data_IF_525060190545
#
_entry.id   IF_525060190545
#
_cell.length_a   1.000
_cell.length_b   1.000
_cell.length_c   1.000
_cell.angle_alpha   90.00
_cell.angle_beta   90.00
_cell.angle_gamma   90.00
#
_symmetry.space_group_name_H-M   'P 1'
#
loop_
_entity.id
_entity.type
_entity.pdbx_description
1 polymer ?
#
# COMPACT_ATOMS: atom_id res chain seq x y z
N UNK A 1 -20.88 -51.03 23.76
CA UNK A 1 -20.49 -50.34 22.69
C UNK A 1 -20.17 -49.10 22.84
N UNK A 2 -18.48 -49.13 22.59
CA UNK A 2 -18.00 -47.49 22.14
C UNK A 2 -18.51 -47.01 20.90
N UNK A 3 -18.83 -45.96 21.51
CA UNK A 3 -19.36 -45.05 20.30
C UNK A 3 -18.09 -43.72 19.80
N UNK A 4 -17.57 -44.52 18.67
CA UNK A 4 -16.61 -43.57 18.60
C UNK A 4 -16.85 -42.05 17.46
N UNK A 5 -16.59 -41.52 18.44
CA UNK A 5 -17.02 -40.34 17.84
C UNK A 5 -15.54 -40.00 16.91
N UNK A 6 -16.11 -39.56 15.21
CA UNK A 6 -15.63 -39.27 14.23
C UNK A 6 -14.83 -37.64 14.25
N UNK A 7 -14.17 -37.02 14.54
CA UNK A 7 -13.68 -35.76 14.62
C UNK A 7 -13.33 -35.96 12.84
N UNK A 8 -13.99 -34.99 12.15
CA UNK A 8 -13.69 -34.80 11.06
C UNK A 8 -13.02 -33.40 10.97
N UNK A 9 -11.97 -33.32 11.20
CA UNK A 9 -11.06 -32.39 11.25
C UNK A 9 -11.59 -32.02 9.78
N UNK A 10 -12.20 -30.93 9.11
CA UNK A 10 -12.18 -29.43 8.64
C UNK A 10 -11.01 -29.23 8.39
N UNK A 11 -10.58 -29.88 7.26
CA UNK A 11 -9.20 -28.77 6.65
C UNK A 11 -9.65 -27.50 6.22
N UNK A 12 -9.47 -26.54 6.94
CA UNK A 12 -9.43 -25.33 6.42
C UNK A 12 -8.66 -24.95 5.17
N UNK A 13 -9.22 -24.95 4.33
CA UNK A 13 -7.99 -24.68 2.85
C UNK A 13 -7.01 -23.47 3.36
N UNK A 14 -6.07 -23.97 3.63
CA UNK A 14 -4.59 -23.75 3.58
C UNK A 14 -4.55 -23.49 1.99
N UNK A 15 -4.82 -21.95 2.02
CA UNK A 15 -4.13 -21.13 0.90
C UNK A 15 -2.68 -21.96 0.60
N UNK A 16 -2.16 -22.67 0.03
CA UNK A 16 -0.99 -23.59 -0.30
C UNK A 16 -0.96 -22.22 -1.41
N UNK A 17 0.36 -22.29 -0.35
CA UNK A 17 1.21 -21.14 -1.85
C UNK A 17 1.79 -21.63 -3.19
N UNK A 18 0.81 -21.61 -4.03
CA UNK A 18 1.41 -22.29 -5.11
C UNK A 18 1.65 -20.85 -5.97
N UNK A 19 2.74 -21.18 -6.89
CA UNK A 19 3.27 -20.44 -7.64
C UNK A 19 2.01 -19.76 -8.86
N UNK A 20 2.68 -18.31 -9.05
CA UNK A 20 1.44 -17.99 -9.87
C UNK A 20 0.76 -18.81 -10.76
N UNK A 21 -0.17 -19.26 -11.16
CA UNK A 21 -0.66 -19.74 -12.12
C UNK A 21 -0.59 -18.90 -13.66
N UNK A 22 -0.62 -19.86 -14.82
CA UNK A 22 -0.21 -19.33 -16.20
C UNK A 22 -1.73 -18.21 -16.36
N UNK A 23 -2.68 -18.27 -15.97
CA UNK A 23 -3.87 -17.72 -15.72
C UNK A 23 -3.74 -15.81 -15.09
N UNK A 24 -3.06 -16.29 -14.05
CA UNK A 24 -2.92 -15.12 -12.79
C UNK A 24 -1.73 -14.49 -14.04
N UNK A 25 -0.27 -14.68 -13.74
CA UNK A 25 0.89 -14.33 -14.61
C UNK A 25 0.49 -13.35 -16.40
N UNK A 26 -0.43 -14.04 -17.36
CA UNK A 26 -0.85 -13.95 -17.82
C UNK A 26 -2.09 -12.52 -17.36
N UNK A 27 -2.76 -12.80 -16.69
CA UNK A 27 -3.43 -11.51 -15.84
C UNK A 27 -3.06 -10.25 -15.56
N UNK A 28 -1.73 -10.75 -15.07
CA UNK A 28 -1.27 -9.62 -14.45
C UNK A 28 0.20 -8.94 -15.73
N UNK A 29 0.21 -9.50 -17.21
CA UNK A 29 0.61 -8.44 -18.12
C UNK A 29 -0.87 -8.11 -18.94
N UNK A 30 -1.92 -8.67 -19.21
CA UNK A 30 -2.64 -8.08 -19.55
C UNK A 30 -3.46 -6.75 -18.83
N UNK A 31 -3.00 -6.45 -17.68
CA UNK A 31 -3.49 -5.10 -17.00
C UNK A 31 -2.08 -4.07 -16.67
N UNK A 32 -0.87 -4.63 -16.83
CA UNK A 32 0.51 -4.02 -16.88
C UNK A 32 0.19 -2.61 -16.75
N UNK A 33 0.84 -1.59 -15.83
CA UNK A 33 0.74 -0.48 -16.42
C UNK A 33 1.77 0.32 -16.92
N UNK A 34 0.98 1.41 -18.01
CA UNK A 34 2.23 2.18 -18.28
C UNK A 34 2.30 3.53 -17.32
N UNK A 35 3.89 3.69 -17.03
CA UNK A 35 4.56 4.19 -16.16
C UNK A 35 5.25 5.54 -16.97
N UNK A 36 4.33 6.58 -16.67
CA UNK A 36 4.69 8.06 -17.41
C UNK A 36 5.62 8.85 -16.58
N UNK A 37 6.77 9.15 -16.84
CA UNK A 37 7.84 9.84 -15.55
C UNK A 37 7.36 11.35 -16.39
N UNK A 38 7.63 12.22 -15.10
CA UNK A 38 7.88 13.53 -15.48
C UNK A 38 8.82 14.11 -16.42
N UNK A 39 9.11 14.96 -17.31
CA UNK A 39 9.52 15.81 -18.40
C UNK A 39 10.69 15.74 -17.82
N UNK A 40 10.99 16.23 -16.42
CA UNK A 40 12.24 16.24 -16.39
C UNK A 40 12.50 15.81 -15.16
N UNK A 41 12.84 14.52 -15.45
CA UNK A 41 12.86 12.97 -14.18
C UNK A 41 14.36 12.94 -14.75
N UNK A 42 15.05 12.58 -13.87
CA UNK A 42 16.10 12.32 -14.17
C UNK A 42 17.01 11.01 -13.33
N UNK A 43 15.85 10.68 -12.57
CA UNK A 43 15.89 8.96 -11.94
C UNK A 43 14.85 8.76 -12.08
N UNK A 44 15.18 7.14 -12.47
CA UNK A 44 14.31 5.93 -13.43
C UNK A 44 14.47 4.74 -12.44
N UNK A 45 13.09 3.86 -13.11
CA UNK A 45 12.90 2.31 -11.89
C UNK A 45 15.02 1.76 -12.52
N UNK A 46 14.95 0.98 -12.14
CA UNK A 46 16.20 -0.05 -12.31
C UNK A 46 15.82 -1.40 -11.99
N UNK A 47 16.44 -2.35 -12.17
CA UNK A 47 16.40 -3.84 -11.80
C UNK A 47 17.51 -3.45 -10.56
N UNK A 48 16.98 -4.54 -9.41
CA UNK A 48 18.13 -4.70 -8.38
C UNK A 48 18.97 -4.73 -8.44
N UNK A 49 19.30 -6.14 -9.51
CA UNK A 49 20.78 -6.45 -9.67
C UNK A 49 21.64 -5.12 -9.98
N UNK A 50 21.06 -4.25 -11.11
CA UNK A 50 21.70 -3.08 -11.48
C UNK A 50 21.93 -2.41 -9.94
N UNK A 51 21.52 -1.98 -9.00
CA UNK A 51 21.85 -1.72 -7.97
C UNK A 51 22.83 -2.20 -6.97
N UNK A 52 22.34 -2.88 -6.86
CA UNK A 52 23.31 -4.14 -6.17
C UNK A 52 24.63 -3.87 -7.11
N UNK A 53 24.72 -3.97 -7.94
CA UNK A 53 26.24 -4.07 -8.95
C UNK A 53 26.84 -2.43 -8.60
N UNK A 54 26.50 -1.46 -8.08
CA UNK A 54 26.53 -0.37 -7.60
C UNK A 54 27.74 -0.38 -6.49
N UNK A 55 28.37 0.82 -6.24
CA UNK A 55 29.34 0.89 -5.32
C UNK A 55 28.56 1.24 -3.92
N UNK A 56 28.04 -0.01 -3.40
CA UNK A 56 27.35 -0.56 -2.55
C UNK A 56 28.09 -0.91 -1.15
N UNK A 57 27.92 -0.58 -0.04
CA UNK A 57 28.15 -1.20 1.12
C UNK A 57 27.23 -1.61 2.40
N UNK A 58 27.39 -2.29 3.26
CA UNK A 58 26.68 -2.85 4.16
C UNK A 58 27.08 -2.08 5.14
N UNK A 59 26.27 -0.95 5.86
CA UNK A 59 26.65 -0.88 7.53
C UNK A 59 25.67 -1.02 8.42
N UNK A 60 26.04 -0.91 9.82
CA UNK A 60 25.08 -1.34 11.30
C UNK A 60 24.76 0.48 11.29
N UNK A 61 23.78 0.49 12.35
CA UNK A 61 22.91 1.68 12.94
C UNK A 61 23.93 2.86 13.55
N UNK A 62 25.36 2.45 13.57
CA UNK A 62 27.04 2.90 14.00
C UNK A 62 27.22 3.23 12.82
N UNK A 63 26.54 3.25 11.27
CA UNK A 63 28.08 3.79 10.32
C UNK A 63 29.00 2.78 10.33
N UNK A 64 29.17 1.68 11.28
CA UNK A 64 30.40 0.54 10.79
C UNK A 64 30.27 -0.58 9.96
N UNK A 65 30.97 -0.31 8.52
CA UNK A 65 31.35 -1.19 7.41
C UNK A 65 30.79 -2.67 8.18
N UNK A 66 29.78 -3.18 7.72
CA UNK A 66 29.65 -4.66 7.95
C UNK A 66 30.23 -5.35 6.20
N UNK A 67 29.78 -4.62 5.52
CA UNK A 67 30.29 -5.56 4.33
C UNK A 67 30.81 -4.02 3.22
N UNK A 68 31.93 -4.43 2.64
CA UNK A 68 32.60 -3.51 1.84
C UNK A 68 32.21 -3.55 0.26
N UNK A 69 30.90 -4.72 -0.28
CA UNK A 69 30.43 -4.57 -1.70
C UNK A 69 30.27 -6.02 -1.90
N UNK A 70 30.07 -6.79 -3.06
CA UNK A 70 29.65 -7.69 -3.74
C UNK A 70 28.42 -8.86 -3.03
N UNK A 71 27.18 -7.57 -3.15
CA UNK A 71 25.99 -8.00 -2.65
C UNK A 71 25.48 -8.64 -4.16
N UNK A 72 25.00 -9.46 -4.32
CA UNK A 72 23.69 -10.29 -5.70
C UNK A 72 22.57 -10.76 -4.80
N UNK A 73 21.78 -10.71 -5.90
CA UNK A 73 20.13 -10.89 -5.60
C UNK A 73 20.22 -12.34 -4.57
N UNK A 74 21.20 -13.41 -4.22
CA UNK A 74 21.68 -14.44 -4.16
C UNK A 74 22.51 -14.85 -2.80
N UNK A 75 22.92 -13.56 -2.33
CA UNK A 75 23.77 -13.11 -1.00
C UNK A 75 23.36 -12.23 -0.30
N UNK A 76 22.65 -11.39 -0.92
CA UNK A 76 21.61 -9.96 0.38
C UNK A 76 21.02 -10.72 1.68
N UNK A 77 20.49 -11.85 1.89
CA UNK A 77 20.05 -12.30 3.08
C UNK A 77 20.86 -13.13 3.95
N UNK A 78 22.23 -13.12 3.65
CA UNK A 78 22.97 -14.10 4.34
C UNK A 78 23.33 -13.47 5.44
N UNK A 79 23.08 -12.20 5.58
CA UNK A 79 23.61 -11.47 6.71
C UNK A 79 22.64 -11.72 8.52
N UNK A 80 23.20 -11.95 8.93
CA UNK A 80 22.52 -11.99 10.79
C UNK A 80 21.20 -11.09 10.80
N UNK A 81 20.02 -11.81 11.28
CA UNK A 81 18.78 -11.40 10.90
C UNK A 81 18.20 -11.21 9.71
N UNK A 82 18.44 -12.05 8.73
CA UNK A 82 18.35 -11.09 7.10
C UNK A 82 18.50 -10.02 6.95
N UNK A 83 19.49 -9.50 7.80
CA UNK A 83 19.91 -7.82 7.42
C UNK A 83 18.79 -6.53 8.29
N UNK A 84 18.40 -6.96 9.16
CA UNK A 84 17.32 -6.09 10.14
C UNK A 84 17.99 -5.43 10.57
N UNK A 85 18.30 -3.95 10.68
CA UNK A 85 19.22 -3.26 11.57
C UNK A 85 20.47 -2.77 10.65
N UNK A 86 20.06 -3.28 9.72
CA UNK A 86 21.21 -2.86 8.70
C UNK A 86 20.87 -1.81 7.35
N UNK A 87 22.21 -1.08 6.63
CA UNK A 87 21.48 -0.13 5.71
C UNK A 87 22.34 -0.56 4.35
N UNK A 88 21.85 -0.57 3.02
CA UNK A 88 22.66 -0.82 2.11
C UNK A 88 23.17 0.70 1.99
N UNK A 89 23.90 1.26 1.94
CA UNK A 89 24.71 2.74 2.33
C UNK A 89 25.60 2.60 1.15
N UNK A 90 25.71 4.05 0.46
CA UNK A 90 26.61 4.39 -0.68
C UNK A 90 26.81 6.46 -1.22
N UNK A 91 27.83 6.43 -1.43
CA UNK A 91 28.05 7.98 -1.99
C UNK A 91 26.72 8.60 -2.71
N UNK A 92 26.19 9.98 -1.97
CA UNK A 92 25.51 10.47 -2.78
C UNK A 92 26.03 11.52 -3.57
N UNK A 93 27.33 11.57 -4.13
CA UNK A 93 27.92 11.93 -4.75
C UNK A 93 27.09 12.68 -6.21
N UNK A 94 28.12 13.78 -6.42
CA UNK A 94 27.27 14.13 -8.12
C UNK A 94 27.29 13.16 -9.03
N UNK A 95 28.48 12.85 -8.67
CA UNK A 95 28.96 11.28 -10.01
C UNK A 95 28.05 10.24 -9.80
N UNK A 96 27.86 9.97 -8.40
CA UNK A 96 27.02 8.79 -7.91
C UNK A 96 26.03 8.99 -8.34
N UNK A 97 24.81 10.12 -8.24
CA UNK A 97 23.63 10.52 -8.99
C UNK A 97 23.46 10.61 -10.01
N UNK A 98 24.82 11.00 -11.04
CA UNK A 98 24.82 11.53 -12.49
C UNK A 98 24.92 9.99 -13.23
N UNK A 99 25.31 8.68 -12.47
CA UNK A 99 26.24 7.37 -12.85
C UNK A 99 24.60 6.55 -12.22
N UNK A 100 25.32 5.25 -11.31
CA UNK A 100 24.09 4.24 -11.61
C UNK A 100 23.10 4.46 -10.37
N UNK A 101 23.19 5.51 -9.78
CA UNK A 101 21.86 6.18 -8.85
C UNK A 101 20.94 6.85 -9.83
N UNK A 102 21.28 7.45 -11.45
CA UNK A 102 20.32 7.93 -12.01
C UNK A 102 19.16 6.50 -12.49
N UNK A 103 19.23 5.16 -12.20
CA UNK A 103 18.66 4.13 -12.54
C UNK A 103 18.85 3.89 -13.76
N UNK A 104 17.86 3.34 -14.56
CA UNK A 104 17.82 2.71 -16.00
C UNK A 104 17.02 3.18 -16.81
N UNK A 105 16.84 4.54 -17.89
CA UNK A 105 16.02 5.02 -18.39
C UNK A 105 15.74 3.89 -19.31
N UNK A 106 13.99 3.56 -19.63
CA UNK A 106 13.05 3.20 -19.76
C UNK A 106 13.71 3.73 -21.69
N UNK A 107 13.73 4.69 -21.95
CA UNK A 107 14.06 5.16 -23.12
C UNK A 107 15.12 4.53 -24.13
N UNK A 108 16.21 4.47 -23.20
CA UNK A 108 17.45 3.96 -23.58
C UNK A 108 17.73 2.62 -23.29
N UNK A 109 17.14 1.79 -22.64
CA UNK A 109 17.53 0.26 -21.94
C UNK A 109 15.87 -0.48 -21.76
N UNK A 110 15.71 -1.56 -21.96
CA UNK A 110 14.83 -2.18 -21.45
C UNK A 110 15.08 -3.10 -20.08
N UNK A 111 16.40 -3.22 -19.25
CA UNK A 111 16.53 -3.59 -18.23
C UNK A 111 16.19 -3.50 -17.23
N UNK A 112 15.41 -2.12 -16.87
CA UNK A 112 14.30 -2.10 -15.63
C UNK A 112 13.61 -2.93 -15.48
N UNK A 113 12.92 -3.32 -14.18
CA UNK A 113 11.90 -4.13 -13.99
C UNK A 113 10.90 -3.80 -12.86
N UNK A 114 9.83 -4.34 -13.52
CA UNK A 114 8.44 -4.08 -12.36
C UNK A 114 8.45 -5.40 -11.57
N UNK A 115 8.64 -5.56 -10.65
CA UNK A 115 8.33 -6.59 -9.66
C UNK A 115 6.68 -6.93 -9.34
N UNK A 116 6.22 -7.82 -9.57
CA UNK A 116 4.79 -7.81 -9.51
C UNK A 116 4.36 -9.13 -8.84
N UNK A 117 3.96 -9.07 -7.75
CA UNK A 117 3.15 -9.31 -6.53
C UNK A 117 1.88 -10.07 -6.92
N UNK A 118 1.76 -11.43 -7.09
CA UNK A 118 0.25 -11.70 -7.68
C UNK A 118 -0.62 -12.25 -6.35
N UNK A 119 -1.59 -11.17 -5.66
CA UNK A 119 -2.28 -12.60 -4.86
C UNK A 119 -3.75 -12.59 -4.94
N UNK A 120 -3.76 -14.19 -5.45
CA UNK A 120 -5.24 -14.67 -5.83
C UNK A 120 -5.86 -14.91 -4.05
N UNK A 121 -7.47 -14.23 -4.27
CA UNK A 121 -8.06 -14.54 -3.26
C UNK A 121 -9.55 -15.15 -3.31
N UNK A 122 -10.48 -15.00 -2.15
CA UNK A 122 -11.78 -15.52 -1.92
C UNK A 122 -12.64 -14.91 -3.05
N UNK A 123 -13.82 -15.22 -3.46
CA UNK A 123 -14.87 -14.31 -4.21
C UNK A 123 -14.36 -13.77 -6.00
N UNK A 124 -13.16 -14.75 -6.35
CA UNK A 124 -12.81 -14.50 -7.87
C UNK A 124 -11.66 -13.33 -7.86
N UNK A 125 -11.41 -12.91 -6.28
CA UNK A 125 -10.25 -11.59 -6.48
C UNK A 125 -9.19 -12.20 -6.75
N UNK A 126 -8.63 -10.95 -7.51
CA UNK A 126 -7.04 -11.14 -7.61
C UNK A 126 -6.08 -9.90 -7.76
N UNK A 127 -5.41 -9.69 -6.34
CA UNK A 127 -5.04 -8.34 -6.95
C UNK A 127 -3.13 -8.28 -7.31
N UNK A 128 -3.03 -7.45 -8.01
CA UNK A 128 -1.81 -7.38 -8.98
C UNK A 128 -0.73 -6.33 -8.31
N UNK A 129 0.29 -6.51 -7.87
CA UNK A 129 1.17 -5.47 -7.18
C UNK A 129 2.00 -5.69 -8.11
N UNK A 130 2.24 -3.84 -8.71
CA UNK A 130 3.09 -3.36 -9.93
C UNK A 130 4.41 -2.52 -8.74
N UNK A 131 5.75 -3.48 -7.97
CA UNK A 131 6.31 -2.42 -8.02
C UNK A 131 7.72 -1.81 -8.62
N UNK A 132 8.02 -0.44 -8.77
CA UNK A 132 8.50 0.14 -9.12
C UNK A 132 9.99 0.13 -8.16
N UNK A 133 11.54 0.09 -8.82
CA UNK A 133 12.64 0.51 -7.21
C UNK A 133 13.07 1.21 -8.31
N UNK A 134 13.28 2.22 -7.90
CA UNK A 134 14.20 3.62 -8.01
C UNK A 134 15.42 3.59 -6.95
N UNK A 135 16.61 3.75 -7.70
CA UNK A 135 18.05 3.92 -7.05
C UNK A 135 17.93 4.83 -5.57
N UNK A 136 17.30 6.04 -6.38
CA UNK A 136 17.23 7.41 -5.93
C UNK A 136 16.40 8.34 -6.13
N UNK A 137 15.51 9.18 -4.55
CA UNK A 137 14.55 9.60 -4.32
C UNK A 137 15.23 10.97 -4.62
N UNK A 138 14.82 11.70 -5.03
CA UNK A 138 15.16 13.01 -5.10
C UNK A 138 13.93 14.06 -4.20
N UNK A 139 14.32 14.89 -3.14
CA UNK A 139 13.74 15.84 -2.40
C UNK A 139 13.10 16.51 -3.06
N UNK A 140 12.34 17.41 -1.90
CA UNK A 140 11.49 18.60 -2.56
C UNK A 140 12.52 19.60 -2.43
N UNK A 141 12.91 20.73 -2.84
CA UNK A 141 13.33 21.69 -2.43
C UNK A 141 11.99 22.82 -2.04
N UNK A 142 12.43 22.65 -0.50
CA UNK A 142 12.04 23.64 0.28
C UNK A 142 12.00 25.37 0.51
N UNK A 143 11.52 26.28 0.13
CA UNK A 143 11.95 27.34 0.53
C UNK A 143 12.55 27.63 1.86
N UNK A 144 13.56 28.14 2.55
CA UNK A 144 14.37 28.36 3.98
C UNK A 144 14.60 26.79 4.38
N UNK A 145 14.40 25.37 3.83
CA UNK A 145 14.78 24.54 4.56
C UNK A 145 16.06 23.67 3.42
N UNK A 146 16.18 24.07 2.63
CA UNK A 146 16.59 23.42 1.23
C UNK A 146 15.79 21.97 0.51
N UNK A 147 16.71 21.16 0.19
CA UNK A 147 16.37 20.12 0.11
C UNK A 147 15.80 19.10 1.21
N UNK A 148 14.66 18.67 1.43
CA UNK A 148 14.05 17.85 2.11
C UNK A 148 13.17 16.41 1.75
N UNK A 149 14.37 15.40 2.50
CA UNK A 149 13.65 13.76 2.18
C UNK A 149 14.50 12.74 0.75
N UNK A 150 15.75 13.07 0.95
CA UNK A 150 16.71 12.48 0.03
C UNK A 150 16.45 10.85 0.63
N UNK A 151 17.04 10.10 -0.38
CA UNK A 151 17.08 8.86 0.13
C UNK A 151 17.89 8.23 -1.22
N UNK A 152 18.40 7.14 -0.75
CA UNK A 152 18.85 5.96 -1.57
C UNK A 152 17.94 4.87 -2.13
N UNK A 153 17.36 4.24 -2.76
CA UNK A 153 16.64 3.27 -2.93
C UNK A 153 15.46 3.76 -2.59
N UNK A 154 14.24 3.31 -3.38
CA UNK A 154 13.03 3.88 -3.51
C UNK A 154 12.25 2.82 -4.10
N UNK A 155 11.08 2.32 -2.94
CA UNK A 155 9.92 1.38 -3.06
C UNK A 155 9.02 1.89 -3.68
N UNK A 156 8.30 1.90 -5.11
CA UNK A 156 6.75 2.67 -4.73
C UNK A 156 5.98 1.78 -5.17
N UNK A 157 4.42 1.19 -5.36
CA UNK A 157 3.68 0.52 -6.05
C UNK A 157 2.13 1.37 -6.48
N UNK A 158 1.78 0.28 -7.75
CA UNK A 158 0.36 0.36 -8.27
C UNK A 158 -0.14 -0.68 -7.96
N UNK A 159 -1.24 -0.59 -7.65
CA UNK A 159 -2.34 -2.03 -7.77
C UNK A 159 -3.16 -1.85 -8.23
N UNK A 160 -3.67 -3.25 -8.90
CA UNK A 160 -4.82 -3.49 -10.24
C UNK A 160 -5.73 -4.34 -9.08
N UNK A 161 -6.70 -4.51 -8.88
CA UNK A 161 -7.38 -5.33 -8.28
C UNK A 161 -8.89 -5.62 -9.69
N UNK A 162 -8.59 -6.98 -9.48
CA UNK A 162 -9.41 -7.62 -10.65
C UNK A 162 -10.53 -8.31 -9.89
N UNK A 163 -11.55 -8.75 -10.74
CA UNK A 163 -12.97 -9.78 -10.58
C UNK A 163 -13.43 -11.00 -11.05
N UNK A 164 -13.19 -12.14 -10.87
CA UNK A 164 -13.44 -12.68 -12.02
C UNK A 164 -12.51 -12.43 -13.34
N UNK A 165 -11.18 -11.92 -13.45
CA UNK A 165 -10.27 -11.30 -14.50
C UNK A 165 -10.92 -10.36 -15.24
N UNK A 166 -11.59 -9.67 -14.79
CA UNK A 166 -12.30 -8.31 -14.87
C UNK A 166 -11.87 -6.79 -14.28
N UNK A 167 -10.68 -6.37 -14.72
CA UNK A 167 -10.91 -4.92 -13.38
C UNK A 167 -11.39 -4.25 -12.89
N UNK A 168 -11.45 -3.81 -11.66
CA UNK A 168 -12.50 -3.28 -11.00
C UNK A 168 -11.88 -1.65 -10.36
N UNK A 169 -10.82 -1.63 -9.70
CA UNK A 169 -9.90 -0.59 -9.61
C UNK A 169 -8.66 -0.44 -9.47
N UNK A 170 -7.89 0.97 -9.37
CA UNK A 170 -6.37 0.76 -9.62
C UNK A 170 -6.33 1.96 -8.14
N UNK A 171 -4.80 1.08 -7.16
CA UNK A 171 -5.06 1.82 -5.97
C UNK A 171 -3.10 2.34 -6.58
N UNK A 172 -3.37 3.93 -6.50
CA UNK A 172 -1.95 4.98 -6.39
C UNK A 172 -1.87 4.98 -4.96
N UNK A 173 -0.61 4.17 -4.76
CA UNK A 173 0.43 4.47 -4.03
C UNK A 173 1.78 5.63 -3.72
N UNK A 174 1.57 6.51 -3.33
CA UNK A 174 2.72 7.51 -2.39
C UNK A 174 2.66 8.14 -1.21
N UNK A 175 3.74 8.24 -0.67
CA UNK A 175 3.69 8.60 0.65
C UNK A 175 3.11 7.88 1.89
N UNK A 176 3.48 6.77 1.43
CA UNK A 176 2.10 5.95 2.90
C UNK A 176 0.84 6.37 3.17
N UNK A 177 0.51 5.99 1.33
CA UNK A 177 -1.06 6.10 1.76
C UNK A 177 -1.88 7.62 0.97
N UNK A 178 -1.22 8.75 1.12
CA UNK A 178 -1.44 9.94 0.38
C UNK A 178 -1.71 10.24 -0.86
N UNK A 179 -1.14 9.26 -1.59
CA UNK A 179 -1.33 9.15 -3.13
C UNK A 179 -2.96 9.65 -3.52
N UNK A 180 -3.33 9.39 -4.41
CA UNK A 180 -4.50 9.02 -5.34
C UNK A 180 -5.25 8.39 -4.70
N UNK A 181 -4.81 7.35 -4.12
CA UNK A 181 -5.48 6.21 -3.53
C UNK A 181 -6.26 5.62 -4.58
N UNK A 182 -7.29 4.30 -3.90
CA UNK A 182 -8.16 3.39 -5.15
C UNK A 182 -9.08 4.54 -5.65
N UNK A 183 -9.10 4.24 -7.17
CA UNK A 183 -9.58 5.11 -7.90
C UNK A 183 -10.60 3.82 -8.92
N UNK A 184 -11.82 3.88 -8.99
CA UNK A 184 -12.77 2.78 -9.77
C UNK A 184 -12.44 2.80 -11.21
N UNK A 185 -12.11 1.62 -11.94
CA UNK A 185 -11.51 1.33 -13.21
C UNK A 185 -12.37 2.24 -14.32
N UNK A 186 -13.73 2.66 -14.17
CA UNK A 186 -13.84 3.29 -15.36
C UNK A 186 -13.79 4.94 -15.36
N UNK A 187 -13.05 5.47 -13.40
CA UNK A 187 -12.29 6.77 -13.62
C UNK A 187 -10.92 6.43 -13.74
N UNK A 188 -10.31 5.41 -14.40
CA UNK A 188 -8.88 5.43 -14.12
C UNK A 188 -8.36 5.74 -15.68
N UNK A 189 -7.15 6.58 -15.80
CA UNK A 189 -6.90 6.57 -17.23
C UNK A 189 -5.65 5.52 -18.11
N UNK A 190 -6.59 5.61 -18.74
CA UNK A 190 -5.83 4.16 -19.55
C UNK A 190 -5.19 4.49 -20.98
N UNK A 191 -4.58 3.61 -21.16
CA UNK A 191 -3.65 3.24 -23.03
C UNK A 191 -4.03 1.89 -23.02
N UNK A 192 -3.29 1.79 -24.68
CA UNK A 192 -3.61 0.70 -25.21
C UNK A 192 -5.00 0.03 -25.42
N UNK A 193 -5.64 0.88 -26.36
CA UNK A 193 -7.13 1.22 -26.61
C UNK A 193 -8.08 0.90 -25.26
N UNK A 194 -7.87 2.10 -24.14
CA UNK A 194 -8.51 1.67 -22.92
C UNK A 194 -8.54 0.64 -22.21
N UNK A 195 -7.56 -0.51 -22.30
CA UNK A 195 -7.32 -1.42 -21.78
C UNK A 195 -6.45 -1.67 -20.61
N UNK A 196 -5.66 -0.84 -20.44
CA UNK A 196 -4.29 -0.48 -19.26
C UNK A 196 -3.79 0.56 -18.81
N UNK A 197 -3.70 0.32 -17.04
CA UNK A 197 -3.63 1.64 -16.09
C UNK A 197 -2.80 2.48 -16.86
N UNK A 198 -2.52 3.98 -16.82
CA UNK A 198 -1.71 4.59 -16.32
C UNK A 198 -1.22 4.97 -15.30
N UNK A 199 -0.21 4.87 -14.42
CA UNK A 199 0.73 5.26 -13.19
C UNK A 199 1.69 7.17 -13.68
N UNK A 200 1.04 7.77 -13.04
CA UNK A 200 1.85 9.09 -13.73
C UNK A 200 2.63 9.04 -11.86
N UNK A 201 3.50 8.94 -12.40
CA UNK A 201 5.52 8.81 -11.57
C UNK A 201 5.75 10.40 -10.93
N UNK A 202 5.77 10.74 -10.06
CA UNK A 202 6.18 12.06 -9.59
C UNK A 202 8.02 12.49 -9.68
N UNK A 203 7.77 13.56 -10.18
CA UNK A 203 9.38 13.69 -9.98
C UNK A 203 10.31 13.51 -8.85
N UNK A 204 11.21 12.81 -8.93
CA UNK A 204 11.89 12.89 -8.03
C UNK A 204 11.75 11.86 -6.66
N UNK A 205 10.38 12.12 -6.50
CA UNK A 205 9.99 11.06 -5.24
C UNK A 205 9.23 10.14 -5.76
N UNK A 206 9.14 9.95 -7.01
CA UNK A 206 8.19 8.45 -7.75
C UNK A 206 6.78 8.21 -7.07
N UNK A 207 6.69 8.41 -6.63
CA UNK A 207 5.27 8.13 -6.13
C UNK A 207 3.76 8.38 -7.00
N UNK A 208 3.05 7.23 -6.94
CA UNK A 208 2.47 6.96 -8.35
C UNK A 208 0.81 8.22 -8.04
N UNK A 209 0.61 8.54 -8.86
CA UNK A 209 -0.72 9.61 -9.03
C UNK A 209 -1.51 8.90 -10.43
N UNK A 210 -2.77 9.13 -10.58
CA UNK A 210 -3.68 8.83 -11.38
C UNK A 210 -3.88 9.63 -12.71
N UNK A 211 -3.46 11.16 -12.69
CA UNK A 211 -3.29 11.86 -13.10
C UNK A 211 -1.78 12.74 -13.35
N UNK A 212 -1.81 13.71 -14.19
CA UNK A 212 -0.59 14.76 -14.41
C UNK A 212 -1.32 16.47 -13.36
N UNK A 213 -0.05 16.92 -12.63
CA UNK A 213 -0.68 17.55 -12.17
C UNK A 213 0.52 18.19 -10.76
N UNK A 214 0.08 18.98 -9.78
CA UNK A 214 0.88 19.16 -8.22
C UNK A 214 -0.03 18.72 -7.25
N UNK A 215 0.98 17.67 -6.21
CA UNK A 215 -0.31 16.89 -5.42
C UNK A 215 0.45 17.54 -4.27
N UNK A 216 -0.04 18.02 -3.12
CA UNK A 216 0.04 18.13 -1.73
C UNK A 216 -0.02 17.08 -0.76
N UNK A 217 1.41 16.26 -0.16
CA UNK A 217 1.08 15.76 0.59
C UNK A 217 1.58 15.96 2.00
N UNK A 218 2.12 17.06 2.38
CA UNK A 218 2.57 17.58 3.99
C UNK A 218 2.22 18.93 3.24
N UNK A 219 1.55 19.47 4.30
CA UNK A 219 0.48 20.55 4.16
C UNK A 219 1.39 21.52 5.34
N UNK A 220 2.52 21.91 5.78
CA UNK A 220 3.10 22.39 7.13
C UNK A 220 2.68 24.04 6.93
N UNK A 221 2.54 24.36 8.40
CA UNK A 221 2.70 26.25 8.75
C UNK A 221 3.12 26.53 7.99
N UNK A 222 4.30 26.37 7.29
CA UNK A 222 5.57 27.12 7.00
C UNK A 222 5.87 26.54 5.77
N UNK A 223 5.49 25.72 5.28
CA UNK A 223 6.25 24.79 3.52
C UNK A 223 5.04 23.85 3.38
N UNK A 224 4.90 23.58 2.37
CA UNK A 224 4.17 22.27 1.74
C UNK A 224 5.43 21.26 1.11
N UNK A 225 5.24 20.19 0.91
CA UNK A 225 6.04 18.97 0.08
C UNK A 225 4.79 18.59 -1.06
N UNK A 226 4.96 18.90 -1.96
CA UNK A 226 4.66 18.58 -3.33
C UNK A 226 5.08 17.71 -4.32
N UNK A 227 4.31 16.85 -5.04
CA UNK A 227 4.81 15.81 -6.11
C UNK A 227 4.11 16.86 -6.99
N UNK A 228 4.69 16.54 -8.38
CA UNK A 228 4.38 17.00 -9.22
C UNK A 228 4.79 16.20 -10.50
N UNK A 229 3.97 15.57 -11.27
CA UNK A 229 3.48 14.81 -12.35
C UNK A 229 3.13 15.24 -13.55
N UNK A 230 3.34 14.56 -15.25
CA UNK A 230 3.22 15.48 -16.84
C UNK A 230 3.02 14.41 -17.27
N UNK A 231 2.40 14.56 -18.34
CA UNK A 231 1.74 13.44 -19.29
C UNK A 231 3.11 13.69 -20.48
N UNK A 232 4.01 14.59 -20.37
CA UNK A 232 5.51 15.04 -21.57
C UNK A 232 6.25 14.29 -21.16
N UNK A 233 6.74 13.32 -20.42
CA UNK A 233 7.90 12.90 -20.08
C UNK A 233 7.95 10.98 -20.84
N UNK A 234 8.83 10.17 -20.14
CA UNK A 234 9.15 9.50 -20.53
C UNK A 234 8.03 8.01 -20.23
N UNK A 235 7.29 7.50 -21.55
CA UNK A 235 6.35 6.45 -21.28
C UNK A 235 6.91 5.27 -21.45
N UNK A 236 6.65 4.24 -20.17
CA UNK A 236 7.14 3.16 -20.19
C UNK A 236 6.33 2.04 -20.28
N UNK A 237 5.94 1.41 -21.28
CA UNK A 237 5.16 0.21 -21.25
C UNK A 237 5.86 -0.77 -20.45
N UNK A 238 5.25 -1.12 -19.12
CA UNK A 238 5.68 -2.28 -18.63
C UNK A 238 5.49 -3.42 -18.96
N UNK A 239 4.53 -4.41 -19.84
CA UNK A 239 4.38 -5.17 -19.89
C UNK A 239 5.37 -6.26 -20.24
N UNK A 240 6.24 -6.01 -21.03
CA UNK A 240 7.18 -7.15 -20.79
C UNK A 240 8.69 -7.27 -20.29
N UNK A 241 8.69 -6.22 -18.97
CA UNK A 241 9.64 -5.86 -17.95
C UNK A 241 8.89 -6.30 -16.17
N UNK A 242 8.01 -7.06 -16.84
CA UNK A 242 7.27 -8.02 -14.99
C UNK A 242 8.47 -8.62 -14.49
N UNK A 243 8.74 -9.27 -13.56
CA UNK A 243 9.51 -9.88 -12.79
C UNK A 243 8.18 -10.40 -11.68
N UNK A 244 7.70 -11.63 -11.93
CA UNK A 244 6.36 -12.25 -11.33
C UNK A 244 6.67 -13.14 -10.33
N UNK A 245 6.13 -12.33 -8.95
CA UNK A 245 6.45 -13.14 -7.74
C UNK A 245 5.53 -13.78 -6.83
N UNK A 246 4.98 -15.14 -6.95
CA UNK A 246 4.74 -15.32 -5.72
C UNK A 246 5.16 -15.47 -4.26
N UNK A 247 4.27 -16.11 -3.47
CA UNK A 247 4.20 -15.62 -1.66
C UNK A 247 4.85 -17.45 -1.28
N UNK A 248 5.73 -18.00 -1.52
CA UNK A 248 6.68 -18.71 -0.89
C UNK A 248 6.71 -18.46 0.85
N UNK A 249 7.24 -19.78 1.85
CA UNK A 249 7.60 -19.05 3.07
C UNK A 249 9.00 -18.57 3.11
N UNK A 250 9.59 -19.13 1.88
CA UNK A 250 11.28 -18.48 1.78
C UNK A 250 11.71 -18.19 0.54
N UNK A 251 12.12 -17.36 -0.10
CA UNK A 251 12.30 -17.09 -1.15
C UNK A 251 13.75 -17.62 -1.70
N UNK A 252 14.24 -18.31 -2.55
CA UNK A 252 15.08 -18.71 -3.41
C UNK A 252 15.97 -18.63 -4.33
N UNK A 253 17.49 -18.74 -4.77
CA UNK A 253 17.09 -18.29 -6.40
C UNK A 253 17.70 -16.91 -6.63
N UNK A 254 16.98 -16.14 -7.81
CA UNK A 254 16.91 -14.82 -8.15
C UNK A 254 16.02 -13.95 -7.16
N UNK A 255 15.26 -14.51 -6.54
CA UNK A 255 14.24 -14.14 -5.60
C UNK A 255 14.60 -14.27 -4.10
N UNK A 256 16.20 -14.59 -3.72
CA UNK A 256 16.41 -14.65 -2.81
C UNK A 256 16.82 -13.09 -1.72
N UNK A 257 16.77 -12.58 -2.54
CA UNK A 257 17.36 -10.86 -2.31
C UNK A 257 15.75 -10.24 -1.29
N UNK A 258 14.55 -10.92 -2.09
CA UNK A 258 12.96 -10.42 -0.92
C UNK A 258 13.56 -10.96 0.41
N UNK A 259 14.06 -11.77 0.61
CA UNK A 259 14.04 -12.16 2.41
C UNK A 259 14.81 -11.45 3.08
N UNK A 260 15.62 -10.40 2.31
CA UNK A 260 16.10 -9.32 3.29
C UNK A 260 15.47 -8.18 3.94
N UNK A 261 15.75 -8.29 5.20
CA UNK A 261 14.58 -6.89 5.92
C UNK A 261 15.73 -5.89 6.38
N UNK A 262 16.67 -5.67 5.72
CA UNK A 262 17.27 -4.07 5.95
C UNK A 262 16.84 -3.08 5.23
N UNK A 263 17.64 -1.82 5.53
CA UNK A 263 16.92 -0.79 4.72
C UNK A 263 17.74 -0.66 3.39
N UNK A 264 16.75 -0.27 2.34
CA UNK A 264 17.30 -0.38 1.09
C UNK A 264 17.89 1.59 0.87
N UNK A 265 19.02 1.78 1.62
CA UNK A 265 19.66 3.08 1.67
C UNK A 265 20.71 3.06 2.68
N UNK A 266 20.66 4.86 2.65
CA UNK A 266 21.94 5.45 3.86
C UNK A 266 20.61 5.38 4.75
N UNK A 267 21.54 5.73 6.27
CA UNK A 267 20.85 5.79 7.43
C UNK A 267 20.97 7.50 7.77
N UNK A 268 19.42 8.12 7.44
CA UNK A 268 19.23 9.24 7.46
C UNK A 268 19.76 10.19 9.01
N UNK A 269 19.79 11.56 8.67
CA UNK A 269 19.96 12.03 9.64
C UNK A 269 18.68 12.79 10.36
N UNK A 270 19.21 13.52 11.94
CA UNK A 270 18.41 13.95 12.55
C UNK A 270 18.68 15.56 12.77
N UNK A 271 19.60 15.66 12.43
CA UNK A 271 20.75 17.37 12.62
C UNK A 271 19.96 18.14 11.65
N UNK A 272 19.44 18.56 11.08
CA UNK A 272 18.75 19.80 10.10
C UNK A 272 18.05 20.21 11.19
N UNK A 273 18.62 21.81 11.08
CA UNK A 273 17.99 22.81 12.10
C UNK A 273 16.25 22.63 12.39
N UNK A 274 15.76 22.42 11.21
CA UNK A 274 13.80 22.20 11.25
C UNK A 274 14.07 20.44 11.78
N UNK A 275 14.13 19.99 11.74
CA UNK A 275 14.26 18.45 12.52
C UNK A 275 12.71 18.55 13.69
N UNK A 276 12.96 19.77 14.62
CA UNK A 276 12.14 20.24 15.94
C UNK A 276 10.69 20.20 15.11
N UNK A 277 10.58 20.78 13.81
CA UNK A 277 9.29 21.08 13.47
C UNK A 277 8.70 19.91 12.23
N UNK A 278 9.66 19.43 11.70
CA UNK A 278 9.46 18.62 10.62
C UNK A 278 10.45 17.29 10.91
N UNK A 279 10.52 16.06 10.55
CA UNK A 279 11.39 15.34 11.19
C UNK A 279 12.03 14.79 9.98
N UNK A 280 11.80 14.85 8.95
CA UNK A 280 12.84 14.68 7.63
C UNK A 280 13.43 15.75 7.40
N UNK A 281 15.05 15.34 7.30
CA UNK A 281 16.22 16.04 6.78
C UNK A 281 16.30 16.14 5.41
N UNK A 282 17.49 16.58 4.59
CA UNK A 282 17.90 16.32 3.17
C UNK A 282 17.71 15.06 3.23
N UNK A 283 19.01 14.16 3.58
CA UNK A 283 18.35 12.77 3.95
C UNK A 283 18.03 12.02 5.09
N UNK A 284 17.27 11.43 4.71
CA UNK A 284 16.35 10.56 5.19
C UNK A 284 16.40 8.72 5.16
N UNK A 285 16.43 8.03 6.09
CA UNK A 285 16.33 6.90 5.78
C UNK A 285 15.58 6.46 5.13
N UNK A 286 16.36 5.26 4.36
CA UNK A 286 15.81 4.34 2.79
C UNK A 286 14.18 3.65 2.97
N UNK A 287 13.65 2.90 2.32
CA UNK A 287 12.47 2.05 2.84
C UNK A 287 13.11 0.54 2.94
N UNK A 288 12.33 -0.04 3.67
CA UNK A 288 13.13 -1.48 3.40
C UNK A 288 11.84 -1.78 2.26
N UNK A 289 12.70 -2.92 1.92
CA UNK A 289 12.16 -4.07 0.40
C UNK A 289 10.67 -3.89 0.51
N UNK A 290 10.11 -4.52 -0.99
CA UNK A 290 8.92 -4.49 -1.16
C UNK A 290 7.99 -5.77 0.15
N UNK A 291 8.38 -6.69 0.50
CA UNK A 291 8.41 -7.85 1.10
C UNK A 291 7.72 -7.04 2.59
N UNK A 292 6.42 -6.74 2.54
CA UNK A 292 5.87 -5.82 3.89
C UNK A 292 4.65 -5.66 3.99
N UNK A 293 3.91 -5.36 4.96
CA UNK A 293 2.77 -5.82 5.62
C UNK A 293 1.35 -5.91 4.62
N UNK A 294 1.48 -4.44 4.08
CA UNK A 294 0.46 -4.58 3.14
C UNK A 294 0.31 -5.38 1.66
N UNK A 295 1.64 -5.69 1.29
CA UNK A 295 2.05 -7.05 0.26
C UNK A 295 1.42 -8.27 0.77
N UNK A 296 1.91 -8.58 2.05
CA UNK A 296 2.22 -10.09 2.68
C UNK A 296 0.59 -10.12 3.28
N UNK A 297 -0.07 -9.01 3.93
CA UNK A 297 -1.27 -9.07 4.27
C UNK A 297 -2.25 -9.22 3.09
N UNK A 298 -2.01 -9.08 1.93
CA UNK A 298 -2.81 -9.48 0.74
C UNK A 298 -3.22 -10.56 0.03
N UNK A 299 -1.82 -11.45 0.56
CA UNK A 299 -1.77 -12.38 -0.21
C UNK A 299 -2.15 -13.56 0.91
N UNK A 300 -2.42 -13.45 2.06
CA UNK A 300 -2.60 -14.70 3.17
C UNK A 300 -3.45 -14.08 3.81
N UNK A 301 -4.78 -14.94 3.93
CA UNK A 301 -5.80 -14.78 4.89
C UNK A 301 -5.35 -15.53 6.30
N UNK A 302 -4.16 -15.16 6.86
CA UNK A 302 -3.70 -15.56 7.78
C UNK A 302 -2.88 -16.52 8.01
N UNK A 303 -1.77 -16.29 8.80
CA UNK A 303 -0.79 -17.48 9.58
C UNK A 303 0.03 -17.09 10.09
N UNK A 304 0.23 -17.07 11.24
CA UNK A 304 1.42 -16.88 13.08
C UNK A 304 2.62 -15.88 12.37
N UNK A 305 2.25 -14.95 11.67
CA UNK A 305 3.62 -14.05 11.79
C UNK A 305 3.09 -12.81 13.65
N UNK A 306 4.35 -12.74 13.97
CA UNK A 306 4.44 -12.09 15.06
C UNK A 306 2.99 -10.88 15.45
N UNK A 307 2.81 -10.91 16.43
CA UNK A 307 1.17 -9.99 16.32
C UNK A 307 1.84 -8.39 16.55
N UNK A 308 2.35 -7.99 16.41
CA UNK A 308 2.99 -6.87 16.63
C UNK A 308 3.24 -5.71 16.00
N UNK A 309 3.87 -6.14 14.87
CA UNK A 309 3.87 -5.31 13.87
C UNK A 309 2.68 -5.30 12.55
N UNK A 310 1.82 -6.07 12.70
CA UNK A 310 0.70 -5.77 11.54
C UNK A 310 0.10 -4.59 11.47
N UNK A 311 -0.22 -3.74 12.65
CA UNK A 311 -1.35 -2.95 13.01
C UNK A 311 -1.44 -1.74 12.08
N UNK A 312 -0.66 -1.78 11.10
CA UNK A 312 -0.45 -0.81 9.78
C UNK A 312 -0.65 -1.37 8.62
N UNK A 313 -0.98 -2.74 8.19
CA UNK A 313 -0.78 -2.90 6.68
C UNK A 313 -1.91 -2.18 5.84
N UNK A 314 -1.63 -1.30 5.65
CA UNK A 314 -2.79 -0.46 4.26
C UNK A 314 -3.38 -1.65 3.27
N UNK A 315 -4.26 -2.20 3.87
CA UNK A 315 -5.08 -2.49 2.80
C UNK A 315 -5.00 -1.59 1.72
N UNK A 316 -5.04 -1.56 0.48
CA UNK A 316 -5.85 -0.41 -0.34
C UNK A 316 -7.47 -0.20 0.10
N UNK A 317 -7.49 1.43 -0.15
CA UNK A 317 -8.58 1.93 0.24
C UNK A 317 -10.03 1.28 -0.22
N UNK A 318 -10.58 0.87 0.19
CA UNK A 318 -12.16 -0.02 0.04
C UNK A 318 -12.68 1.12 -1.00
N UNK A 319 -12.96 0.90 -1.91
CA UNK A 319 -14.02 1.72 -2.89
C UNK A 319 -15.28 1.87 -2.51
N UNK A 320 -15.79 2.69 -2.30
CA UNK A 320 -17.35 3.15 -2.06
C UNK A 320 -18.46 3.69 -3.19
N UNK A 321 -19.59 3.49 -2.88
CA UNK A 321 -20.64 4.31 -3.51
C UNK A 321 -21.35 5.35 -2.88
N UNK A 322 -21.26 6.41 -3.35
CA UNK A 322 -21.91 7.82 -2.93
C UNK A 322 -23.60 7.29 -2.60
N UNK A 323 -23.90 7.28 -1.16
CA UNK A 323 -25.36 7.29 -1.05
C UNK A 323 -26.13 8.44 -0.38
N UNK A 324 -27.37 9.08 -1.28
CA UNK A 324 -27.98 10.26 -0.59
C UNK A 324 -29.41 9.37 0.55
N UNK A 325 -28.82 8.40 1.44
CA UNK A 325 -29.51 8.13 2.28
C UNK A 325 -29.14 8.77 3.61
N UNK A 326 -30.41 8.63 5.03
CA UNK A 326 -29.66 8.55 6.16
C UNK A 326 -28.73 7.16 6.97
N UNK A 327 -28.57 6.31 5.68
CA UNK A 327 -27.50 5.20 6.65
C UNK A 327 -26.72 4.86 5.19
N UNK A 328 -25.03 4.13 5.70
CA UNK A 328 -24.25 4.00 5.07
C UNK A 328 -24.79 2.46 5.33
N UNK A 329 -24.31 1.50 4.04
CA UNK A 329 -24.87 -0.47 3.98
C UNK A 329 -23.42 -0.77 4.19
N UNK A 330 -23.18 -1.41 4.68
CA UNK A 330 -21.73 -2.33 4.16
C UNK A 330 -21.77 -4.05 3.93
N UNK A 331 -21.58 -4.34 2.99
CA UNK A 331 -21.66 -5.57 2.51
C UNK A 331 -20.38 -6.33 2.39
N UNK A 332 -20.32 -7.62 3.36
CA UNK A 332 -18.75 -8.04 3.33
C UNK A 332 -18.69 -9.35 3.79
N UNK A 333 -17.71 -10.05 3.43
CA UNK A 333 -17.43 -11.62 3.54
C UNK A 333 -16.83 -11.37 5.31
N UNK A 334 -17.06 -12.50 5.98
CA UNK A 334 -16.71 -13.21 6.93
C UNK A 334 -16.50 -14.25 7.55
N UNK A 335 -15.22 -14.76 8.18
CA UNK A 335 -15.36 -16.17 9.12
C UNK A 335 -15.22 -16.06 10.33
N UNK A 336 -16.10 -16.34 11.16
CA UNK A 336 -16.22 -16.38 12.78
C UNK A 336 -17.53 -17.10 13.49
N UNK A 337 -16.75 -17.45 14.11
CA UNK A 337 -17.79 -18.82 15.10
C UNK A 337 -18.65 -17.97 16.04
N UNK A 338 -18.48 -17.07 16.55
CA UNK A 338 -19.50 -15.76 17.08
C UNK A 338 -21.02 -15.67 16.61
N UNK A 339 -21.86 -15.54 17.10
CA UNK A 339 -23.31 -15.57 16.66
C UNK A 339 -23.62 -13.67 16.06
N UNK A 340 -23.09 -13.00 16.05
CA UNK A 340 -23.08 -11.57 15.74
C UNK A 340 -22.10 -10.91 14.99
N UNK A 341 -22.23 -10.57 13.87
CA UNK A 341 -21.22 -9.49 13.57
C UNK A 341 -21.61 -7.81 13.71
N UNK A 342 -20.52 -7.17 13.66
CA UNK A 342 -20.62 -5.63 13.77
C UNK A 342 -19.85 -4.66 12.74
N UNK A 343 -20.12 -3.86 12.55
CA UNK A 343 -19.65 -2.87 12.08
C UNK A 343 -19.17 -1.57 12.71
N UNK A 344 -18.18 -1.42 12.98
CA UNK A 344 -17.51 0.17 13.38
C UNK A 344 -17.50 1.19 12.52
N UNK A 345 -18.07 1.77 12.02
CA UNK A 345 -18.00 3.54 11.02
C UNK A 345 -16.96 4.18 11.43
N UNK A 346 -16.39 4.76 11.46
CA UNK A 346 -15.32 5.88 11.27
C UNK A 346 -15.83 7.52 10.96
N UNK A 347 -16.38 8.33 11.45
CA UNK A 347 -16.53 9.53 10.88
C UNK A 347 -15.39 10.88 10.82
N UNK A 348 -14.72 11.69 9.59
CA UNK A 348 -14.30 12.96 9.84
C UNK A 348 -14.81 13.74 9.45
N UNK A 349 -14.67 14.69 9.90
CA UNK A 349 -14.66 16.23 9.54
C UNK A 349 -13.74 16.48 8.65
N UNK A 350 -14.04 16.91 7.41
CA UNK A 350 -13.55 16.76 5.99
C UNK A 350 -12.40 18.23 6.28
N UNK A 351 -11.11 18.55 6.01
CA UNK A 351 -10.31 19.05 5.41
C UNK A 351 -9.83 18.30 4.12
N UNK A 352 -9.76 19.11 2.63
CA UNK A 352 -8.96 18.40 1.60
C UNK A 352 -7.65 17.96 1.99
N UNK A 353 -7.62 16.90 1.54
CA UNK A 353 -5.67 16.83 1.42
C UNK A 353 -5.17 17.22 2.49
N UNK A 354 -4.56 16.64 3.45
CA UNK A 354 -3.81 15.94 4.60
C UNK A 354 -4.40 15.15 5.18
N UNK A 355 -3.45 13.87 5.54
CA UNK A 355 -3.89 12.49 5.65
C UNK A 355 -3.07 12.87 7.64
N UNK A 356 -3.89 12.96 8.29
CA UNK A 356 -3.10 13.48 9.50
C UNK A 356 -3.32 11.79 10.42
N UNK A 357 -2.08 11.69 10.10
CA UNK A 357 -1.27 10.42 11.24
C UNK A 357 -1.56 11.03 12.59
N UNK A 358 -2.74 9.75 13.00
CA UNK A 358 -2.84 10.81 14.62
C UNK A 358 -2.08 9.22 15.39
N UNK A 359 -1.06 9.75 15.60
CA UNK A 359 -0.09 9.05 16.84
C UNK A 359 -0.69 10.07 18.05
N UNK A 360 -1.26 8.62 19.32
CA UNK A 360 -1.68 10.04 20.17
C UNK A 360 -1.87 10.95 21.01
N UNK A 361 -2.79 11.20 21.94
CA UNK A 361 -3.17 11.70 23.28
C UNK A 361 -4.24 11.76 23.39
N UNK A 362 -4.63 11.28 25.23
CA UNK A 362 -5.24 12.05 25.63
C UNK A 362 -6.51 13.13 25.48
N UNK A 363 -7.82 12.85 26.22
CA UNK A 363 -8.64 13.92 25.99
C UNK A 363 -8.36 15.06 27.47
N UNK A 364 -8.10 16.50 26.44
CA UNK A 364 -8.54 17.26 27.08
C UNK A 364 -8.36 18.94 26.28
N UNK A 365 -10.21 19.50 26.72
CA UNK A 365 -9.96 20.63 26.34
C UNK A 365 -9.21 21.98 25.64
N UNK A 366 -9.84 22.22 24.44
CA UNK A 366 -9.64 23.78 24.20
C UNK A 366 -8.44 23.50 22.72
N UNK A 367 -8.79 24.36 21.89
CA UNK A 367 -7.96 24.53 20.28
C UNK A 367 -8.43 23.62 19.16
N UNK A 368 -9.30 23.44 18.26
CA UNK A 368 -9.63 23.20 17.58
C UNK A 368 -8.79 21.46 16.84
N UNK A 369 -9.18 20.41 17.48
CA UNK A 369 -8.96 19.31 16.62
C UNK A 369 -10.02 18.77 16.24
N UNK A 370 -9.87 18.15 14.67
CA UNK A 370 -10.87 17.56 14.15
C UNK A 370 -11.40 16.41 14.85
N UNK A 371 -12.67 16.22 15.53
CA UNK A 371 -13.45 15.22 16.03
C UNK A 371 -13.35 14.24 15.20
N UNK A 372 -12.35 12.78 15.69
CA UNK A 372 -13.43 11.38 14.89
C UNK A 372 -14.91 11.10 15.64
N UNK A 373 -16.17 10.79 15.57
CA UNK A 373 -16.94 10.39 15.72
C UNK A 373 -17.06 9.05 15.33
N UNK A 374 -17.24 7.70 15.98
CA UNK A 374 -17.10 6.41 15.77
C UNK A 374 -18.69 5.60 15.83
N UNK A 375 -19.42 4.96 14.87
CA UNK A 375 -20.64 4.32 15.01
C UNK A 375 -20.66 3.33 15.11
N UNK A 376 -21.50 2.53 15.45
CA UNK A 376 -21.72 1.29 15.47
C UNK A 376 -22.58 0.73 15.25
N UNK A 377 -22.31 -0.70 14.62
CA UNK A 377 -24.24 -1.78 14.87
C UNK A 377 -23.90 -2.94 14.67
N UNK A 378 -25.04 -3.69 15.30
CA UNK A 378 -24.55 -4.94 15.83
C UNK A 378 -25.93 -5.78 15.23
N UNK A 379 -25.29 -7.14 14.01
CA UNK A 379 -26.71 -7.64 13.70
C UNK A 379 -26.69 -8.76 14.14
N UNK A 380 -27.88 -9.46 14.07
CA UNK A 380 -27.01 -11.10 14.56
C UNK A 380 -27.79 -11.99 13.85
N UNK A 381 -26.65 -13.24 13.52
CA UNK A 381 -26.45 -14.29 12.23
C UNK A 381 -26.71 -15.70 13.18
N UNK A 382 -27.56 -16.58 12.77
CA UNK A 382 -27.33 -17.81 13.45
C UNK A 382 -26.31 -18.90 12.63
N UNK A 383 -25.82 -20.01 13.35
CA UNK A 383 -24.89 -20.87 13.99
C UNK A 383 -24.15 -21.08 12.35
N UNK A 384 -22.66 -21.55 13.21
CA UNK A 384 -21.44 -22.19 12.42
C UNK A 384 -21.62 -21.93 10.66
N UNK A 385 -21.06 -20.18 10.65
CA UNK A 385 -20.52 -20.07 9.08
C UNK A 385 -19.28 -20.42 8.48
N UNK A 386 -18.92 -21.81 7.95
CA UNK A 386 -17.85 -22.13 7.54
C UNK A 386 -17.75 -21.69 5.85
N UNK A 387 -16.97 -21.08 5.30
CA UNK A 387 -16.70 -20.70 4.02
C UNK A 387 -17.21 -19.53 4.04
N UNK A 388 -16.38 -18.15 4.20
CA UNK A 388 -16.13 -16.98 4.38
C UNK A 388 -17.92 -16.39 3.91
N UNK A 389 -18.71 -16.38 4.90
CA UNK A 389 -20.19 -15.90 4.45
C UNK A 389 -20.49 -14.21 4.57
N UNK A 390 -21.88 -14.18 3.35
CA UNK A 390 -21.84 -12.78 2.86
C UNK A 390 -22.76 -12.02 4.24
N UNK A 391 -22.58 -10.68 4.36
CA UNK A 391 -23.33 -9.78 5.51
C UNK A 391 -23.78 -9.10 5.04
N UNK A 392 -24.46 -8.47 5.57
CA UNK A 392 -24.75 -7.33 5.23
C UNK A 392 -25.22 -6.36 6.74
N UNK A 393 -24.62 -4.91 6.87
CA UNK A 393 -24.92 -4.22 8.19
C UNK A 393 -25.37 -2.81 7.97
N UNK A 394 -26.08 -2.44 8.22
CA UNK A 394 -26.38 -0.71 7.88
C UNK A 394 -26.63 0.11 9.40
N UNK A 395 -25.75 1.48 9.55
CA UNK A 395 -25.05 2.08 9.98
C UNK A 395 -25.45 3.30 9.77
N UNK A 396 -25.85 4.26 11.35
CA UNK A 396 -26.55 5.38 10.55
C UNK A 396 -25.46 6.24 9.79
N UNK A 397 -25.67 7.24 9.20
CA UNK A 397 -25.02 8.41 8.54
C UNK A 397 -24.00 9.18 9.18
N UNK A 398 -23.06 9.54 8.89
CA UNK A 398 -22.35 10.31 9.83
C UNK A 398 -22.90 11.61 10.13
N UNK A 399 -22.39 12.43 11.42
CA UNK A 399 -23.31 13.66 11.78
C UNK A 399 -22.96 14.57 10.58
N UNK A 400 -23.64 15.56 10.59
CA UNK A 400 -23.38 16.73 9.71
C UNK A 400 -22.21 17.70 9.53
N UNK A 401 -21.27 17.90 8.79
CA UNK A 401 -19.90 18.67 9.10
C UNK A 401 -19.23 17.27 8.64
N UNK A 402 -18.92 16.03 8.57
CA UNK A 402 -18.43 15.06 8.38
C UNK A 402 -18.49 14.09 7.55
N UNK A 403 -17.91 13.38 7.24
CA UNK A 403 -17.81 11.96 5.84
C UNK A 403 -17.68 11.00 6.34
N UNK A 404 -17.68 9.30 5.83
CA UNK A 404 -17.58 8.41 5.95
C UNK A 404 -15.85 8.24 6.03
N UNK A 405 -15.11 7.90 6.98
CA UNK A 405 -13.46 8.06 6.62
C UNK A 405 -13.49 6.22 6.27
N UNK A 406 -14.07 5.74 7.36
CA UNK A 406 -13.49 4.23 7.25
C UNK A 406 -14.10 3.05 8.05
N UNK A 407 -13.97 2.23 8.13
CA UNK A 407 -14.71 0.93 8.53
C UNK A 407 -13.63 -0.31 9.05
N UNK A 408 -14.67 -0.89 10.15
CA UNK A 408 -13.88 -2.27 10.86
C UNK A 408 -15.05 -2.86 11.12
N UNK A 409 -14.54 -4.87 10.76
CA UNK A 409 -15.39 -5.50 11.30
C UNK A 409 -15.50 -5.81 12.57
N UNK A 410 -16.73 -6.58 13.30
CA UNK A 410 -16.34 -7.41 14.62
C UNK A 410 -17.20 -8.67 14.73
N UNK A 411 -16.78 -9.36 15.70
CA UNK A 411 -17.59 -10.83 16.34
C UNK A 411 -17.49 -10.75 17.28
N UNK A 412 -19.05 -10.55 17.71
CA UNK A 412 -19.76 -10.57 19.21
C UNK A 412 -20.02 -11.70 19.21
N UNK A 413 -20.07 -12.21 20.95
CA UNK A 413 -20.75 -13.07 21.66
C UNK A 413 -22.42 -12.67 22.11
N UNK A 414 -22.54 -11.69 21.91
CA UNK A 414 -23.83 -10.94 22.34
C UNK A 414 -24.42 -10.07 21.50
N UNK A 415 -25.85 -9.66 21.89
CA UNK A 415 -26.00 -8.27 20.66
C UNK A 415 -25.52 -6.86 21.42
N UNK A 416 -24.80 -7.08 22.06
CA UNK A 416 -23.93 -5.53 22.96
C UNK A 416 -22.54 -5.78 22.22
N UNK A 417 -22.58 -4.33 22.05
CA UNK A 417 -20.93 -4.20 21.54
C UNK A 417 -20.35 -4.27 21.89
N UNK A 418 -19.91 -4.25 23.27
CA UNK A 418 -18.77 -4.28 24.50
C UNK A 418 -18.16 -5.97 24.11
N UNK A 419 -19.18 -6.71 23.64
CA UNK A 419 -18.67 -8.25 23.64
C UNK A 419 -18.42 -8.48 22.18
N UNK A 420 -17.71 -7.15 21.25
CA UNK A 420 -16.90 -7.44 19.96
C UNK A 420 -15.77 -7.69 20.38
N UNK A 421 -14.89 -8.54 19.38
CA UNK A 421 -13.66 -8.65 19.46
C UNK A 421 -13.55 -7.75 17.68
N UNK A 422 -13.08 -6.78 17.43
CA UNK A 422 -13.09 -6.08 16.36
C UNK A 422 -11.40 -6.48 15.72
N UNK A 423 -11.49 -6.53 14.25
CA UNK A 423 -10.03 -6.82 13.51
C UNK A 423 -9.55 -5.68 13.91
N UNK A 424 -7.76 -6.41 13.71
CA UNK A 424 -6.91 -5.49 14.02
C UNK A 424 -6.63 -4.61 12.99
N UNK A 425 -7.51 -4.86 11.73
CA UNK A 425 -6.99 -4.15 10.56
C UNK A 425 -8.61 -3.35 10.56
N UNK A 426 -7.89 -1.94 10.19
CA UNK A 426 -9.53 -1.37 9.58
C UNK A 426 -9.34 -0.53 8.16
N UNK A 427 -10.60 -0.31 7.49
CA UNK A 427 -10.45 -0.32 5.80
C UNK A 427 -11.03 1.60 5.86
N UNK A 428 -9.71 2.40 5.12
CA UNK A 428 -10.27 3.54 5.03
C UNK A 428 -11.16 3.44 3.38
N UNK A 429 -11.98 4.48 3.27
CA UNK A 429 -12.65 4.66 2.15
C UNK A 429 -12.61 5.23 1.18
N UNK A 430 -13.02 5.11 0.30
CA UNK A 430 -13.12 6.16 -1.28
C UNK A 430 -14.29 6.06 -1.37
N UNK A 431 -15.12 7.00 -1.95
CA UNK A 431 -16.49 7.14 -2.38
C UNK A 431 -16.25 8.02 -3.47
N UNK A 432 -17.13 6.65 -4.26
CA UNK A 432 -17.36 7.71 -5.72
C UNK A 432 -19.05 7.72 -6.22
N UNK A 433 -19.09 8.50 -7.10
CA UNK A 433 -20.55 8.56 -7.40
C UNK A 433 -20.78 7.56 -8.37
N UNK A 434 -22.08 7.14 -8.38
CA UNK A 434 -22.44 6.17 -9.38
C UNK A 434 -22.75 7.24 -10.83
N UNK A 435 -22.69 7.75 -10.88
CA UNK A 435 -23.14 8.48 -12.13
C UNK A 435 -21.10 9.39 -12.72
N UNK A 436 -20.95 8.42 -13.73
CA UNK A 436 -19.81 8.21 -14.02
C UNK A 436 -18.64 10.10 -14.57
N UNK A 437 -20.31 10.98 -14.41
CA UNK A 437 -19.18 11.69 -15.27
C UNK A 437 -18.74 12.74 -14.18
N UNK A 438 -19.01 11.88 -12.73
CA UNK A 438 -18.05 12.93 -11.55
C UNK A 438 -17.30 11.56 -11.41
N UNK A 439 -15.80 12.51 -11.57
CA UNK A 439 -14.24 12.05 -11.61
C UNK A 439 -13.91 11.92 -10.32
N UNK A 440 -13.49 12.68 -9.15
CA UNK A 440 -13.06 12.80 -8.25
C UNK A 440 -13.90 11.76 -6.93
N UNK A 441 -13.27 11.27 -6.19
CA UNK A 441 -13.79 11.26 -4.48
C UNK A 441 -14.31 12.25 -3.68
N UNK A 442 -15.71 11.67 -3.40
CA UNK A 442 -16.77 13.04 -2.20
C UNK A 442 -16.53 12.61 -1.15
N UNK A 443 -16.17 13.04 -0.14
CA UNK A 443 -16.98 13.07 0.97
C UNK A 443 -18.32 13.32 1.44
N UNK A 444 -18.53 12.18 2.19
CA UNK A 444 -19.99 11.73 1.93
C UNK A 444 -20.83 11.32 3.13
N UNK A 445 -21.46 11.73 3.60
CA UNK A 445 -22.19 11.33 5.08
C UNK A 445 -22.90 10.09 5.26
N UNK A 446 -23.10 8.98 3.69
CA UNK A 446 -23.48 7.74 4.05
C UNK A 446 -22.84 6.93 2.96
N UNK A 447 -22.84 5.76 2.82
CA UNK A 447 -21.53 5.16 1.52
C UNK A 447 -22.56 3.75 1.20
N UNK A 448 -22.68 3.03 0.16
CA UNK A 448 -22.65 1.66 -0.08
C UNK A 448 -21.32 1.10 -0.09
N UNK A 449 -20.80 -0.06 0.74
CA UNK A 449 -20.00 -0.70 0.41
C UNK A 449 -20.14 -2.22 0.09
N UNK A 450 -19.22 -2.43 -1.01
CA UNK A 450 -19.49 -4.19 -1.05
C UNK A 450 -17.80 -4.93 -1.32
N UNK A 451 -17.53 -4.99 0.09
CA UNK A 451 -16.01 -5.26 -0.08
C UNK A 451 -15.95 -7.49 -0.14
N UNK A 452 -15.30 -7.34 -1.22
CA UNK A 452 -15.27 -9.13 -1.23
C UNK A 452 -13.74 -9.66 -0.77
N UNK A 453 -13.42 -8.94 -0.16
CA UNK A 453 -12.43 -9.87 0.62
C UNK A 453 -13.00 -10.52 2.16
N UNK A 454 -12.24 -11.66 2.52
CA UNK A 454 -12.81 -12.29 3.31
C UNK A 454 -12.70 -11.82 5.15
N UNK A 455 -12.97 -11.29 5.73
CA UNK A 455 -12.70 -10.99 7.00
C UNK A 455 -12.18 -11.95 7.63
N UNK A 456 -11.18 -12.39 8.29
CA UNK A 456 -11.16 -13.03 9.54
C UNK A 456 -10.80 -12.73 11.01
N UNK A 457 -11.87 -13.25 11.74
CA UNK A 457 -12.50 -12.16 12.91
C UNK A 457 -12.10 -13.39 13.76
#
# INVERSE_FOLDING_TARGET
MFALTLFTLLASPLFASAAPTDANVALARKYAPQFKFHKDEKYFGSSVEYFLNGPITVQDGNGATVSSGGLTTTTLDDFPDQGNGLYMSTSTSKEAKAGFLAGQDPSKTQDAKVYTFIAPKANGVVDLYYWLFTPYNLAKDVPLLGEVGNHIGDWERLSVRTVNGTATQVDYHAHSDTGAGTIPWANVVKFDNDQRPVGYVASGSHGFWAKPGTFTYVNAVIFKLQDVTSDDGVAWDTRDSLVTINYPDTYTGDLEWLNYRGTWGNKGTDKCWWHFIYKDCELVTGPTGPLRGDVLGAAFAKGKTNLSTMVNSAFSHTLATVRNSHSSSFTFHAETAEPYVAVKQVCSAGDGNVEHKVTNIDVSADGKSASVVEAETVTRYGSVLANGSKFTVSVGSCPEGTSVASYTIGACSSGAVYSCNWASETRAIRAFSSDPSVQDAQAVRAVTVDDLDVWQL
#
